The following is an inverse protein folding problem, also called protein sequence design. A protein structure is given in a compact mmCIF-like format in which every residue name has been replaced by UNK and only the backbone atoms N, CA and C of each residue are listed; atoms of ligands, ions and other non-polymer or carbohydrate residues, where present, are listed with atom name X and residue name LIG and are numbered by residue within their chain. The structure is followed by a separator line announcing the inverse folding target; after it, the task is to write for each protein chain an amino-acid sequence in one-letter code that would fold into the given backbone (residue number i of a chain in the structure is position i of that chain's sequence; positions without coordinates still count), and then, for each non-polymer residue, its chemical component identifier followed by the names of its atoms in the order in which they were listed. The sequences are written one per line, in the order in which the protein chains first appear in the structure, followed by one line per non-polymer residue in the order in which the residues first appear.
data_IF_595433620529
#
_entry.id   IF_595433620529
#
_cell.length_a   1.000
_cell.length_b   1.000
_cell.length_c   1.000
_cell.angle_alpha   90.00
_cell.angle_beta   90.00
_cell.angle_gamma   90.00
#
_symmetry.space_group_name_H-M   'P 1'
#
loop_
_entity.id
_entity.type
_entity.pdbx_description
1 polymer ?
#
# COMPACT_ATOMS: atom_id res chain seq x y z
N UNK A 1 -22.25 -6.51 -26.84
CA UNK A 1 -21.55 -6.56 -25.10
C UNK A 1 -22.57 -6.52 -24.25
N UNK A 2 -22.87 -7.13 -23.45
CA UNK A 2 -24.03 -6.40 -22.19
C UNK A 2 -22.99 -5.79 -21.45
N UNK A 3 -24.13 -4.35 -20.92
CA UNK A 3 -23.48 -3.69 -19.91
C UNK A 3 -23.12 -4.50 -18.23
N UNK A 4 -23.90 -5.52 -18.59
CA UNK A 4 -23.72 -6.58 -17.05
C UNK A 4 -22.85 -7.59 -17.45
N UNK A 5 -22.19 -7.77 -18.52
CA UNK A 5 -20.88 -8.72 -18.90
C UNK A 5 -19.84 -7.81 -18.55
N UNK A 6 -19.81 -6.50 -19.08
CA UNK A 6 -18.75 -5.49 -18.80
C UNK A 6 -18.13 -5.17 -17.38
N UNK A 7 -19.39 -5.07 -16.63
CA UNK A 7 -19.60 -4.84 -15.18
C UNK A 7 -18.72 -5.92 -14.29
N UNK A 8 -19.04 -6.87 -14.61
CA UNK A 8 -18.62 -8.39 -13.99
C UNK A 8 -16.82 -8.57 -14.48
N UNK A 9 -16.29 -8.19 -15.36
CA UNK A 9 -15.06 -8.42 -15.95
C UNK A 9 -14.26 -7.39 -15.50
N UNK A 10 -14.63 -6.10 -15.14
CA UNK A 10 -13.95 -5.43 -14.25
C UNK A 10 -13.81 -6.04 -12.39
N UNK A 11 -15.09 -6.50 -12.46
CA UNK A 11 -15.04 -6.30 -11.08
C UNK A 11 -14.32 -8.06 -10.60
N UNK A 12 -13.97 -9.25 -11.72
CA UNK A 12 -12.96 -10.02 -12.23
C UNK A 12 -11.59 -9.15 -11.53
N UNK A 13 -11.76 -8.66 -12.79
CA UNK A 13 -10.63 -7.97 -13.11
C UNK A 13 -9.56 -7.24 -11.60
N UNK A 14 -10.31 -6.85 -10.86
CA UNK A 14 -9.94 -5.91 -9.99
C UNK A 14 -9.95 -6.60 -8.66
N UNK A 15 -10.52 -7.70 -8.51
CA UNK A 15 -10.31 -8.91 -7.53
C UNK A 15 -9.25 -9.56 -7.81
N UNK A 16 -8.64 -10.11 -9.09
CA UNK A 16 -7.69 -10.45 -9.19
C UNK A 16 -6.26 -9.56 -9.42
N UNK A 17 -6.52 -8.61 -9.62
CA UNK A 17 -5.28 -7.75 -9.06
C UNK A 17 -5.22 -7.17 -7.62
N UNK A 18 -6.70 -7.16 -6.80
CA UNK A 18 -6.67 -7.38 -5.75
C UNK A 18 -5.38 -8.50 -4.94
N UNK A 19 -5.71 -9.80 -5.44
CA UNK A 19 -5.11 -10.90 -4.66
C UNK A 19 -4.06 -11.27 -5.22
N UNK A 20 -3.46 -10.51 -6.28
CA UNK A 20 -2.20 -10.75 -6.76
C UNK A 20 -1.48 -9.76 -5.77
N UNK A 21 -1.63 -8.34 -5.43
CA UNK A 21 -1.38 -7.54 -4.76
C UNK A 21 -0.91 -8.24 -3.33
N UNK A 22 -2.26 -9.25 -2.72
CA UNK A 22 -2.23 -9.70 -1.72
C UNK A 22 -0.80 -10.86 -1.28
N UNK A 23 -0.92 -11.27 -2.65
CA UNK A 23 0.09 -12.83 -2.91
C UNK A 23 1.24 -11.86 -2.82
N UNK A 24 1.49 -10.87 -4.03
CA UNK A 24 3.11 -10.31 -3.72
C UNK A 24 3.58 -9.64 -2.23
N UNK A 25 2.74 -9.15 -1.55
CA UNK A 25 2.95 -8.41 -0.10
C UNK A 25 3.50 -10.09 0.86
N UNK A 26 2.29 -11.17 0.66
CA UNK A 26 2.77 -12.14 1.29
C UNK A 26 4.30 -12.63 0.58
N UNK A 27 4.48 -12.60 -0.32
CA UNK A 27 5.56 -13.17 -0.84
C UNK A 27 7.07 -12.04 -1.00
N UNK A 28 6.79 -11.15 -0.78
CA UNK A 28 7.63 -10.35 -0.38
C UNK A 28 7.87 -10.06 1.20
N UNK A 29 6.87 -10.44 1.92
CA UNK A 29 7.37 -10.44 3.34
C UNK A 29 8.33 -11.63 3.86
N UNK A 30 8.84 -12.23 2.73
CA UNK A 30 10.48 -13.14 2.85
C UNK A 30 11.71 -12.54 3.41
N UNK A 31 11.30 -10.85 2.94
CA UNK A 31 12.67 -10.15 2.84
C UNK A 31 12.44 -9.51 3.91
N UNK A 32 13.61 -9.67 5.22
CA UNK A 32 13.01 -8.58 6.22
C UNK A 32 14.21 -7.64 5.71
N UNK A 33 14.08 -6.35 6.75
CA UNK A 33 15.20 -5.25 6.18
C UNK A 33 15.61 -4.92 7.92
N UNK A 34 16.70 -4.36 8.39
CA UNK A 34 16.97 -3.91 9.54
C UNK A 34 16.68 -2.56 9.19
N UNK A 35 15.79 -1.70 10.29
CA UNK A 35 15.87 -0.55 10.53
C UNK A 35 16.47 -0.40 11.50
N UNK A 36 17.34 0.62 11.66
CA UNK A 36 18.31 0.81 12.68
C UNK A 36 18.01 2.41 12.70
N UNK A 37 17.21 3.27 13.96
CA UNK A 37 17.01 4.62 13.85
C UNK A 37 18.16 5.05 15.50
N UNK A 38 18.04 5.75 15.66
CA UNK A 38 19.33 6.00 16.83
C UNK A 38 19.27 5.43 18.13
N UNK A 39 18.42 4.71 18.54
CA UNK A 39 18.10 4.24 19.97
C UNK A 39 17.23 3.28 19.50
N UNK A 40 17.04 2.75 18.52
CA UNK A 40 16.13 1.36 18.37
C UNK A 40 16.63 0.84 17.05
N UNK A 41 16.81 -0.54 16.99
CA UNK A 41 16.90 -1.51 15.44
C UNK A 41 16.16 -2.45 15.84
N UNK A 42 15.46 -2.84 15.01
CA UNK A 42 14.58 -3.75 15.11
C UNK A 42 14.44 -4.55 12.80
N UNK A 43 14.06 -5.62 12.95
CA UNK A 43 13.81 -6.44 11.82
C UNK A 43 12.53 -6.22 11.46
N UNK A 44 12.05 -5.89 10.24
CA UNK A 44 10.84 -5.94 9.82
C UNK A 44 10.27 -6.67 8.32
N UNK A 45 9.62 -6.85 7.81
CA UNK A 45 9.22 -7.38 6.52
C UNK A 45 9.25 -5.96 5.56
N UNK A 46 10.14 -5.99 4.72
CA UNK A 46 10.35 -4.64 3.53
C UNK A 46 8.40 -4.21 3.38
N UNK A 47 7.85 -5.41 2.83
CA UNK A 47 6.67 -4.97 2.42
C UNK A 47 5.95 -4.14 3.50
N UNK A 48 5.70 -4.25 4.87
CA UNK A 48 5.36 -3.86 5.66
C UNK A 48 5.72 -2.33 5.75
N UNK A 49 7.16 -1.83 5.83
CA UNK A 49 7.97 -0.79 5.67
C UNK A 49 7.70 0.11 4.45
N UNK A 50 7.46 -0.32 3.30
CA UNK A 50 6.79 -0.03 2.43
C UNK A 50 5.42 0.71 2.55
N UNK A 51 4.56 -0.05 2.98
CA UNK A 51 3.46 0.55 3.61
C UNK A 51 3.10 1.45 4.23
N UNK A 52 3.47 1.46 4.86
CA UNK A 52 3.96 2.16 6.50
C UNK A 52 4.72 3.54 5.59
N UNK A 53 5.90 3.51 4.96
CA UNK A 53 6.03 4.91 4.24
C UNK A 53 4.50 5.36 3.20
N UNK A 54 4.13 4.09 2.33
CA UNK A 54 3.19 5.05 1.40
C UNK A 54 2.17 5.77 2.12
N UNK A 55 1.80 5.15 3.60
CA UNK A 55 0.61 5.26 4.32
C UNK A 55 1.05 6.98 4.91
N UNK A 56 2.29 6.95 5.67
CA UNK A 56 2.29 7.63 6.04
C UNK A 56 2.74 9.44 4.76
N UNK A 57 3.52 8.90 3.66
CA UNK A 57 3.24 9.93 2.94
C UNK A 57 1.69 10.50 2.40
N UNK A 58 0.94 9.60 2.50
CA UNK A 58 -0.51 10.02 1.73
C UNK A 58 -0.77 11.29 3.13
N UNK A 59 -0.63 10.67 4.67
CA UNK A 59 -1.27 11.22 5.53
C UNK A 59 -0.52 12.82 5.55
N UNK A 60 0.92 13.02 5.37
CA UNK A 60 1.50 14.14 5.43
C UNK A 60 0.92 15.16 3.93
N UNK A 61 0.86 14.37 3.01
CA UNK A 61 0.24 14.89 1.63
C UNK A 61 -1.46 15.35 1.93
N UNK A 62 -2.04 14.87 2.94
CA UNK A 62 -3.28 15.50 3.13
C UNK A 62 -3.45 16.48 3.95
N UNK A 63 -2.41 15.99 5.15
CA UNK A 63 -2.19 17.34 6.29
C UNK A 63 -1.98 18.80 5.35
N UNK A 64 -0.85 18.47 4.39
CA UNK A 64 -0.28 19.80 3.85
C UNK A 64 -1.52 20.63 3.00
N UNK A 65 -2.43 19.56 2.15
CA UNK A 65 -3.35 19.70 1.75
C UNK A 65 -4.27 20.80 2.48
N UNK A 66 -4.79 20.14 2.88
CA UNK A 66 -6.00 20.92 4.42
C UNK A 66 -4.98 22.17 5.31
N UNK A 67 -4.19 22.27 5.25
CA UNK A 67 -3.53 23.05 5.82
C UNK A 67 -3.28 24.56 4.69
N UNK A 68 -3.16 23.80 3.58
CA UNK A 68 -3.51 25.20 2.36
C UNK A 68 -4.73 25.37 2.10
N UNK A 69 -5.59 24.72 2.67
CA UNK A 69 -7.01 24.85 1.73
C UNK A 69 -7.37 26.31 3.11
N UNK A 70 -6.95 26.00 4.17
CA UNK A 70 -7.25 27.34 5.43
C UNK A 70 -6.34 28.19 5.25
N UNK A 71 -5.27 28.05 4.30
CA UNK A 71 -4.84 29.54 4.38
C UNK A 71 -5.23 30.30 3.29
#
# INVERSE_FOLDING_TARGET
MSLKSGIRQIRLLLMLLLLGLIVTIIFQNTETTSVDILWWHGEFPRAVLLLGVALASALLTFLVTLWNSRA
#
